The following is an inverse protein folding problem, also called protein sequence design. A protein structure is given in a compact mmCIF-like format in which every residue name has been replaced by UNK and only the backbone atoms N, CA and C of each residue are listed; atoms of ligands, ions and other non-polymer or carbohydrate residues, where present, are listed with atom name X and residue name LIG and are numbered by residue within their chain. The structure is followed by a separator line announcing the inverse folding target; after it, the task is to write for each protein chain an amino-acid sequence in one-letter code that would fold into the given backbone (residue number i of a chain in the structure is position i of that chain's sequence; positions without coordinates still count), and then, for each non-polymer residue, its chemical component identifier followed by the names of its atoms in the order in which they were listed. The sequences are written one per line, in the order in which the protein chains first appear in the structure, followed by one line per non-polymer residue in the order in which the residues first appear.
data_IF_355305767576
#
_entry.id   IF_355305767576
#
_cell.length_a   1.000
_cell.length_b   1.000
_cell.length_c   1.000
_cell.angle_alpha   90.00
_cell.angle_beta   90.00
_cell.angle_gamma   90.00
#
_symmetry.space_group_name_H-M   'P 1'
#
loop_
_entity.id
_entity.type
_entity.pdbx_description
1 polymer ?
#
# COMPACT_ATOMS: atom_id res chain seq x y z
N UNK A 1 -4.64 -15.20 16.41
CA UNK A 1 -3.95 -14.53 15.07
C UNK A 1 -4.41 -14.37 13.92
N UNK A 2 -4.18 -13.55 12.92
CA UNK A 2 -4.35 -14.02 11.54
C UNK A 2 -3.37 -13.53 10.97
N UNK A 3 -2.10 -14.28 10.73
CA UNK A 3 -0.91 -14.41 9.96
C UNK A 3 -1.68 -14.50 8.07
N UNK A 4 -1.99 -13.24 7.62
CA UNK A 4 -2.37 -12.92 6.67
C UNK A 4 -0.92 -12.98 5.74
N UNK A 5 -0.82 -13.86 4.15
CA UNK A 5 0.89 -13.81 3.80
C UNK A 5 0.62 -12.50 3.38
N UNK A 6 1.91 -12.16 3.30
CA UNK A 6 2.40 -10.81 3.12
C UNK A 6 1.56 -10.71 1.07
N UNK A 7 1.75 -9.07 1.19
CA UNK A 7 0.80 -8.97 -0.25
C UNK A 7 2.11 -8.31 -1.24
N UNK A 8 2.57 -9.54 -2.37
CA UNK A 8 3.76 -8.89 -3.07
C UNK A 8 2.99 -8.66 -4.23
N UNK A 9 3.49 -6.96 -4.72
CA UNK A 9 3.60 -6.20 -6.40
C UNK A 9 4.96 -6.53 -6.98
N UNK A 10 4.10 -6.27 -7.95
CA UNK A 10 4.94 -6.05 -9.19
C UNK A 10 5.36 -5.21 -9.84
N UNK A 11 6.01 -3.73 -9.98
CA UNK A 11 5.94 -2.62 -11.25
C UNK A 11 6.45 -2.33 -11.63
N UNK A 12 6.51 -1.43 -13.01
CA UNK A 12 7.24 -0.84 -14.13
C UNK A 12 8.17 -0.03 -13.35
N UNK A 13 9.59 0.03 -13.24
CA UNK A 13 10.69 0.68 -13.09
C UNK A 13 10.33 2.17 -13.82
N UNK A 14 11.25 3.09 -13.05
CA UNK A 14 11.38 4.69 -13.69
C UNK A 14 9.55 5.27 -14.59
N UNK A 15 8.82 4.83 -13.83
CA UNK A 15 7.26 5.42 -13.61
C UNK A 15 6.63 6.00 -12.77
N UNK A 16 6.87 7.54 -12.93
CA UNK A 16 5.76 7.80 -11.53
C UNK A 16 4.55 7.76 -11.84
N UNK A 17 3.82 8.22 -10.88
CA UNK A 17 2.14 7.63 -11.00
C UNK A 17 1.93 6.27 -11.74
N UNK A 18 2.84 5.12 -11.58
CA UNK A 18 2.51 4.01 -11.58
C UNK A 18 2.07 2.80 -10.71
N UNK A 19 0.55 2.21 -10.97
CA UNK A 19 -0.13 1.69 -9.68
C UNK A 19 0.72 0.34 -9.75
N UNK A 20 0.88 0.17 -8.19
CA UNK A 20 1.83 -0.58 -7.66
C UNK A 20 0.85 -2.13 -7.18
N UNK A 21 -0.72 -1.85 -6.64
CA UNK A 21 -1.59 -2.63 -5.95
C UNK A 21 -2.30 -2.27 -5.37
N UNK A 22 -3.34 -3.00 -4.96
CA UNK A 22 -4.61 -2.55 -3.93
C UNK A 22 -4.18 -3.54 -2.47
N UNK A 23 -3.93 -2.98 -1.67
CA UNK A 23 -4.26 -3.52 -0.08
C UNK A 23 -5.40 -3.84 0.66
N UNK A 24 -6.57 -4.11 0.22
CA UNK A 24 -8.04 -4.73 0.13
C UNK A 24 -8.08 -5.34 -1.05
N UNK A 25 -8.76 -6.74 -0.76
CA UNK A 25 -9.51 -7.30 -1.97
C UNK A 25 -10.83 -6.63 -2.01
N UNK A 26 -11.05 -6.84 -3.54
CA UNK A 26 -12.03 -5.73 -3.25
C UNK A 26 -13.79 -6.47 -3.71
N UNK A 27 -13.52 -7.48 -2.60
CA UNK A 27 -14.44 -8.71 -2.28
C UNK A 27 -15.46 -7.88 -0.47
N UNK A 28 -14.24 -7.07 -0.04
CA UNK A 28 -14.55 -6.80 0.94
C UNK A 28 -15.78 -5.62 0.74
N UNK A 29 -16.54 -5.72 0.26
CA UNK A 29 -18.12 -4.98 0.10
C UNK A 29 -18.52 -4.49 0.90
N UNK A 30 -19.07 -3.70 0.98
CA UNK A 30 -20.05 -2.91 1.86
C UNK A 30 -19.31 -1.63 2.89
N UNK A 31 -18.24 -2.14 3.35
CA UNK A 31 -18.26 -1.08 4.61
C UNK A 31 -16.81 -0.22 4.24
N UNK A 32 -16.30 -0.08 3.17
CA UNK A 32 -14.75 0.82 2.76
C UNK A 32 -14.85 2.46 2.73
N UNK A 33 -16.10 2.81 3.49
CA UNK A 33 -16.94 4.35 3.05
C UNK A 33 -16.01 4.97 4.73
N UNK A 34 -15.69 4.66 5.65
CA UNK A 34 -14.60 5.23 6.40
C UNK A 34 -13.90 4.34 6.68
N UNK A 35 -12.96 3.90 5.76
CA UNK A 35 -11.47 3.21 6.05
C UNK A 35 -10.57 3.94 5.46
N UNK A 36 -9.69 4.66 6.92
CA UNK A 36 -8.39 5.74 6.39
C UNK A 36 -7.27 4.59 6.12
N UNK A 37 -6.67 4.42 5.00
CA UNK A 37 -5.13 4.36 4.66
C UNK A 37 -4.03 4.58 5.02
N UNK A 38 -3.14 4.76 5.70
CA UNK A 38 -1.80 5.40 6.08
C UNK A 38 -0.41 4.39 5.96
N UNK A 39 0.43 4.80 4.82
CA UNK A 39 1.67 3.80 4.81
C UNK A 39 2.32 4.07 6.37
N UNK A 40 2.40 3.23 7.41
CA UNK A 40 3.11 3.37 8.48
C UNK A 40 4.81 3.69 8.57
N UNK A 41 5.16 3.31 8.06
CA UNK A 41 6.84 3.21 7.30
C UNK A 41 7.09 4.68 6.23
N UNK A 42 6.03 5.51 6.24
CA UNK A 42 5.95 6.61 4.81
C UNK A 42 7.73 7.20 4.55
N UNK A 43 8.30 7.24 6.14
CA UNK A 43 9.66 8.33 5.91
C UNK A 43 10.80 7.03 5.23
N UNK A 44 10.23 5.69 5.00
CA UNK A 44 10.96 4.74 4.32
C UNK A 44 10.77 4.72 3.24
N UNK A 45 9.69 4.77 2.69
CA UNK A 45 9.21 4.43 1.06
C UNK A 45 8.61 5.64 0.82
N UNK A 46 9.18 6.87 0.85
CA UNK A 46 8.59 8.30 0.53
C UNK A 46 8.53 8.30 -0.71
N UNK A 47 9.00 7.48 -1.61
CA UNK A 47 8.71 7.39 -2.94
C UNK A 47 7.46 6.90 -3.75
N UNK A 48 6.63 5.95 -2.27
CA UNK A 48 4.85 5.20 -2.76
C UNK A 48 4.31 6.08 -2.15
N UNK A 49 3.13 6.49 -2.67
CA UNK A 49 1.90 6.49 -1.46
C UNK A 49 0.38 6.06 -1.91
N UNK A 50 -0.53 5.93 -0.79
CA UNK A 50 -1.51 5.34 -0.78
C UNK A 50 -2.81 6.18 -0.99
N UNK A 51 -3.82 5.98 -1.69
CA UNK A 51 -5.37 6.85 -2.16
C UNK A 51 -6.11 6.18 -0.40
N UNK A 52 -7.61 7.23 -0.69
CA UNK A 52 -8.30 7.22 0.51
C UNK A 52 -8.89 5.77 0.06
N UNK A 53 -8.91 5.13 -1.23
CA UNK A 53 -9.60 3.15 -1.81
C UNK A 53 -8.00 2.56 -1.29
N UNK A 54 -7.24 2.79 -1.01
CA UNK A 54 -6.20 1.97 -0.73
C UNK A 54 -5.74 1.36 -1.22
N UNK A 55 -5.71 2.22 -2.83
CA UNK A 55 -4.29 1.60 -3.98
C UNK A 55 -3.48 2.61 -3.71
N UNK A 56 -2.42 1.77 -4.10
CA UNK A 56 -0.79 2.18 -4.13
C UNK A 56 -0.07 2.76 -5.49
N UNK A 57 0.55 3.51 -5.16
CA UNK A 57 1.38 4.16 -6.38
C UNK A 57 2.47 4.94 -6.16
N UNK A 58 3.19 5.01 -7.12
CA UNK A 58 4.40 5.36 -6.85
C UNK A 58 4.49 7.25 -7.35
N UNK A 59 4.97 7.91 -6.41
CA UNK A 59 4.86 9.07 -6.28
C UNK A 59 5.95 9.78 -7.71
N UNK A 60 7.33 9.04 -7.53
CA UNK A 60 8.54 9.09 -8.37
C UNK A 60 8.71 7.64 -9.08
N UNK A 61 9.74 8.12 -10.18
CA UNK A 61 10.24 6.27 -10.39
C UNK A 61 11.25 5.78 -9.87
N UNK A 62 10.14 4.96 -9.60
CA UNK A 62 11.88 3.79 -8.26
C UNK A 62 12.65 3.55 -9.90
N UNK A 63 13.81 3.58 -9.10
CA UNK A 63 15.11 3.09 -9.91
C UNK A 63 15.54 1.69 -9.00
N UNK A 64 15.42 0.46 -10.21
CA UNK A 64 16.01 -0.75 -9.14
C UNK A 64 17.45 -0.84 -9.00
N UNK A 65 18.58 0.12 -9.49
CA UNK A 65 19.92 0.34 -8.97
C UNK A 65 19.68 0.83 -8.02
N UNK A 66 19.04 1.90 -7.48
CA UNK A 66 18.70 2.38 -6.06
C UNK A 66 18.31 1.28 -4.98
N UNK A 67 17.24 0.91 -5.48
CA UNK A 67 16.39 0.01 -4.42
C UNK A 67 15.96 -1.05 -5.12
N UNK A 68 16.38 -2.42 -5.07
CA UNK A 68 15.32 -3.46 -6.12
C UNK A 68 13.77 -3.93 -4.83
N UNK A 69 13.87 -3.82 -3.42
CA UNK A 69 13.02 -3.96 -2.61
C UNK A 69 12.24 -3.16 -1.73
N UNK A 70 10.78 -3.00 -1.93
CA UNK A 70 10.38 -2.22 -0.84
C UNK A 70 9.29 -2.39 0.30
N UNK A 71 9.90 -3.14 1.09
CA UNK A 71 8.74 -3.40 2.65
C UNK A 71 7.82 -2.09 2.75
N UNK A 72 6.32 -2.36 2.48
CA UNK A 72 5.54 -1.39 3.10
C UNK A 72 4.72 -1.74 4.01
N UNK A 73 4.37 -0.93 5.35
CA UNK A 73 3.49 -1.17 6.04
C UNK A 73 2.16 -0.81 6.06
N UNK A 74 1.28 -0.74 5.91
CA UNK A 74 0.18 -0.30 5.82
C UNK A 74 -1.08 -0.58 6.60
N UNK A 75 -1.48 0.92 7.37
CA UNK A 75 -2.37 0.79 8.11
C UNK A 75 -3.81 0.55 7.74
N UNK A 76 -4.39 0.35 7.55
CA UNK A 76 -6.31 0.53 7.72
C UNK A 76 -7.28 0.82 8.77
N UNK A 77 -7.69 2.01 8.84
CA UNK A 77 -8.24 2.49 10.24
C UNK A 77 -9.83 2.66 10.00
N UNK A 78 -10.35 1.74 10.95
CA UNK A 78 -11.64 1.23 10.44
C UNK A 78 -12.55 2.22 11.78
N UNK A 79 -13.82 2.37 11.46
CA UNK A 79 -14.50 2.96 13.04
C UNK A 79 -14.96 1.56 14.06
N UNK A 80 -14.11 0.34 13.84
CA UNK A 80 -14.10 -0.78 13.98
C UNK A 80 -12.81 -1.60 14.48
N UNK A 81 -11.72 -0.72 14.19
CA UNK A 81 -10.69 -0.82 14.41
C UNK A 81 -9.58 -0.45 13.96
N UNK A 82 -8.03 -0.97 13.69
CA UNK A 82 -7.10 -1.31 13.16
C UNK A 82 -6.79 -2.78 12.40
N UNK A 83 -6.30 -2.68 10.86
CA UNK A 83 -6.18 -3.70 10.41
C UNK A 83 -4.17 -3.15 9.67
N UNK A 84 -3.50 -4.17 9.86
CA UNK A 84 -2.08 -4.21 9.29
C UNK A 84 -2.19 -5.16 8.38
N UNK A 85 -1.03 -4.24 7.07
CA UNK A 85 -1.30 -5.04 6.07
C UNK A 85 0.00 -4.84 5.78
N UNK A 86 1.26 -6.02 5.09
CA UNK A 86 2.39 -5.91 4.46
C UNK A 86 2.99 -6.40 3.68
#
# INVERSE_FOLDING_TARGET
GTTRAPLVFHVKENKSGAFIGKVLPRNSTKSNRNVRFLIANQRDVSDIAITGDGDLYTVRGLDREIRLNYSITVIAETSRGLGVFQ
#
